data_IF_910810238548
#
_entry.id   IF_910810238548
#
_cell.length_a   1.000
_cell.length_b   1.000
_cell.length_c   1.000
_cell.angle_alpha   90.00
_cell.angle_beta   90.00
_cell.angle_gamma   90.00
#
_symmetry.space_group_name_H-M   'P 1'
#
loop_
_entity.id
_entity.type
_entity.pdbx_description
1 polymer ?
#
# COMPACT_ATOMS: atom_id res chain seq x y z
N UNK A 1 6.45 2.49 -10.59
CA UNK A 1 5.58 3.67 -9.83
C UNK A 1 5.32 3.24 -8.83
N UNK A 2 5.48 3.98 -7.48
CA UNK A 2 5.55 3.84 -5.94
C UNK A 2 4.07 4.25 -5.74
N UNK A 3 3.39 3.47 -4.57
CA UNK A 3 2.42 3.10 -4.16
C UNK A 3 2.37 3.07 -2.50
N UNK A 4 1.31 3.69 -2.23
CA UNK A 4 1.07 3.64 -0.40
C UNK A 4 0.09 2.87 -0.43
N UNK A 5 -0.18 1.88 0.21
CA UNK A 5 -1.51 0.88 0.48
C UNK A 5 -1.78 0.79 1.92
N UNK A 6 -2.84 1.81 1.88
CA UNK A 6 -2.50 2.26 3.70
C UNK A 6 -4.24 1.22 3.86
N UNK A 7 -4.57 0.32 4.85
CA UNK A 7 -5.31 -0.53 5.05
C UNK A 7 -5.80 -0.11 6.67
N UNK A 8 -6.82 -0.22 7.07
CA UNK A 8 -7.99 -0.25 8.08
C UNK A 8 -9.24 -2.05 8.13
N UNK A 9 -9.14 -1.99 9.32
CA UNK A 9 -10.17 -3.12 9.63
C UNK A 9 -10.84 -2.25 10.93
N UNK A 10 -12.27 -2.90 10.82
CA UNK A 10 -13.44 -2.95 11.80
C UNK A 10 -12.74 -3.86 12.89
N UNK A 11 -13.10 -3.61 14.58
CA UNK A 11 -12.71 -4.46 15.51
C UNK A 11 -13.41 -5.99 15.28
N UNK A 12 -14.70 -6.11 14.76
CA UNK A 12 -15.23 -7.48 14.21
C UNK A 12 -14.44 -8.21 12.88
N UNK A 13 -13.69 -7.33 12.31
CA UNK A 13 -12.97 -8.24 11.15
C UNK A 13 -11.49 -8.07 11.51
N UNK A 14 -10.98 -8.06 12.83
CA UNK A 14 -9.70 -7.57 13.11
C UNK A 14 -9.04 -9.15 13.25
N UNK A 15 -9.66 -10.30 13.57
CA UNK A 15 -9.31 -11.58 13.88
C UNK A 15 -9.50 -12.05 12.74
N UNK A 16 -10.02 -12.19 11.84
CA UNK A 16 -10.14 -12.69 10.34
C UNK A 16 -9.29 -12.35 9.62
N UNK A 17 -9.03 -11.30 9.23
CA UNK A 17 -8.13 -10.59 8.81
C UNK A 17 -6.46 -10.83 9.41
N UNK A 18 -6.41 -11.01 10.58
CA UNK A 18 -5.19 -11.69 10.89
C UNK A 18 -4.89 -12.90 10.67
N UNK A 19 -5.87 -14.13 10.83
CA UNK A 19 -5.47 -15.55 10.64
C UNK A 19 -5.28 -15.35 9.25
N UNK A 20 -5.49 -14.87 8.16
CA UNK A 20 -5.46 -14.61 6.68
C UNK A 20 -4.12 -14.53 6.12
N UNK A 21 -3.48 -13.23 7.45
CA UNK A 21 -2.19 -13.02 6.77
C UNK A 21 -1.49 -13.60 7.36
N UNK A 22 -1.41 -14.61 8.56
CA UNK A 22 -0.75 -15.21 9.25
C UNK A 22 -0.77 -17.00 8.10
N UNK A 23 -1.75 -17.19 7.57
CA UNK A 23 -2.00 -18.57 6.84
C UNK A 23 -1.06 -17.87 5.40
N UNK A 24 -1.49 -16.69 4.97
CA UNK A 24 -0.51 -16.43 3.50
C UNK A 24 0.17 -15.53 3.54
N UNK A 25 0.92 -15.03 4.36
CA UNK A 25 1.95 -13.97 4.49
C UNK A 25 1.75 -12.44 4.09
N UNK A 26 0.56 -12.30 3.40
CA UNK A 26 0.10 -10.97 2.60
C UNK A 26 1.19 -10.52 2.02
N UNK A 27 1.90 -11.81 1.12
CA UNK A 27 2.81 -11.25 0.35
C UNK A 27 2.36 -10.69 -0.71
N UNK A 28 2.86 -9.72 -2.06
CA UNK A 28 2.50 -8.64 -3.01
C UNK A 28 2.36 -10.45 -4.56
N UNK A 29 1.88 -10.36 -5.08
CA UNK A 29 1.50 -10.94 -6.72
C UNK A 29 2.91 -10.85 -7.20
N UNK A 30 3.47 -11.77 -8.24
CA UNK A 30 4.53 -11.15 -9.17
C UNK A 30 4.16 -9.77 -9.89
N UNK A 31 4.80 -9.22 -9.95
CA UNK A 31 4.90 -7.57 -11.15
C UNK A 31 4.58 -6.70 -10.00
N UNK A 32 4.60 -7.19 -8.94
CA UNK A 32 4.52 -6.23 -7.35
C UNK A 32 5.29 -6.38 -6.52
N UNK A 33 6.43 -5.53 -6.22
CA UNK A 33 7.75 -5.52 -5.48
C UNK A 33 7.27 -4.61 -4.03
N UNK A 34 7.20 -5.20 -3.00
CA UNK A 34 6.94 -4.54 -1.42
C UNK A 34 8.10 -4.07 -0.63
N UNK A 35 8.90 -2.71 -0.73
CA UNK A 35 9.96 -1.99 -0.28
C UNK A 35 9.50 -1.97 0.85
N UNK A 36 8.36 -2.08 1.71
CA UNK A 36 8.26 -1.93 3.34
C UNK A 36 6.93 -2.00 3.75
N UNK A 37 6.51 -2.48 5.03
CA UNK A 37 5.23 -3.01 5.41
C UNK A 37 5.77 -2.77 6.78
N UNK A 38 4.45 -1.89 7.59
CA UNK A 38 4.57 -1.23 8.60
C UNK A 38 3.01 -1.79 9.59
N UNK A 39 2.75 -2.05 10.31
CA UNK A 39 1.44 -2.79 11.30
C UNK A 39 1.19 -1.24 12.53
N UNK A 40 -0.06 -0.52 12.42
CA UNK A 40 -0.16 -0.01 13.65
C UNK A 40 -0.18 -0.37 14.56
N UNK A 41 0.30 0.28 15.67
CA UNK A 41 0.15 -0.66 17.22
C UNK A 41 -0.94 -1.13 17.84
N UNK A 42 -1.95 0.04 17.62
CA UNK A 42 -3.33 -0.20 18.33
C UNK A 42 -4.33 -1.49 17.45
N UNK A 43 -3.35 -2.11 16.49
CA UNK A 43 -4.07 -3.27 15.86
C UNK A 43 -4.99 -3.19 15.12
N UNK A 44 -5.51 -1.96 14.38
CA UNK A 44 -6.39 -1.35 13.49
C UNK A 44 -6.02 -1.36 12.01
N UNK A 45 -5.08 -1.61 11.67
CA UNK A 45 -4.33 -1.68 10.14
C UNK A 45 -2.61 -1.51 10.30
N UNK A 46 -2.65 -1.21 8.97
CA UNK A 46 -1.45 -0.46 8.25
C UNK A 46 -0.67 -0.25 7.41
N UNK A 47 0.40 -0.14 6.78
CA UNK A 47 0.80 0.04 5.87
C UNK A 47 1.95 -0.07 5.32
N UNK A 48 1.58 -0.45 3.68
CA UNK A 48 2.59 -0.80 2.83
C UNK A 48 3.49 -0.16 1.77
N UNK A 49 4.90 0.32 1.21
CA UNK A 49 5.03 1.04 0.29
C UNK A 49 5.41 -0.15 -0.48
N UNK A 50 5.08 0.02 -2.23
CA UNK A 50 5.35 -0.83 -3.17
C UNK A 50 4.90 -0.24 -4.36
N UNK A 51 5.71 -0.98 -5.40
CA UNK A 51 6.24 -0.63 -7.01
C UNK A 51 5.94 -1.51 -7.51
N UNK A 52 5.29 -0.98 -8.76
CA UNK A 52 4.65 -1.54 -9.70
C UNK A 52 4.13 -0.94 -10.85
N UNK A 53 4.79 -1.06 -12.02
CA UNK A 53 4.20 -0.74 -13.54
C UNK A 53 2.91 -1.39 -13.78
N UNK A 54 2.11 -2.63 -13.02
CA UNK A 54 0.73 -3.19 -13.13
C UNK A 54 -0.09 -2.90 -12.32
N UNK A 55 -0.96 -2.10 -13.09
CA UNK A 55 -2.36 -1.73 -12.30
C UNK A 55 -3.04 -2.79 -11.77
N UNK A 56 -2.94 -3.73 -13.23
CA UNK A 56 -3.93 -4.92 -13.00
C UNK A 56 -3.45 -5.56 -11.46
N UNK A 57 -2.35 -5.94 -11.26
CA UNK A 57 -1.61 -6.98 -10.35
C UNK A 57 -1.98 -6.34 -9.40
N UNK A 58 -1.67 -4.58 -9.02
CA UNK A 58 -2.18 -4.19 -7.86
C UNK A 58 -3.33 -4.25 -7.46
N UNK A 59 -4.62 -4.12 -8.77
CA UNK A 59 -5.51 -4.23 -8.30
C UNK A 59 -6.37 -5.41 -7.80
N UNK A 60 -6.12 -6.91 -8.50
CA UNK A 60 -6.27 -8.23 -8.47
C UNK A 60 -5.61 -8.11 -7.02
N UNK A 61 -4.40 -8.49 -6.17
CA UNK A 61 -3.78 -8.43 -4.81
C UNK A 61 -4.44 -7.67 -3.84
N UNK A 62 -5.84 -6.32 -4.44
CA UNK A 62 -6.46 -5.27 -3.10
C UNK A 62 -7.71 -6.62 -3.26
N UNK A 63 -8.14 -6.61 -4.18
CA UNK A 63 -9.30 -7.78 -4.22
C UNK A 63 -9.25 -9.08 -3.55
N UNK A 64 -7.96 -9.34 -2.92
CA UNK A 64 -7.81 -10.57 -2.15
C UNK A 64 -8.10 -10.11 -1.18
N UNK A 65 -8.14 -8.83 -0.35
CA UNK A 65 -8.27 -8.52 0.94
C UNK A 65 -9.03 -7.08 1.26
N UNK A 66 -9.91 -6.91 0.33
CA UNK A 66 -11.02 -5.59 0.31
C UNK A 66 -11.97 -6.40 0.50
N UNK A 67 -12.39 -7.31 0.67
CA UNK A 67 -13.32 -8.11 1.44
C UNK A 67 -13.70 -8.12 2.87
N UNK A 68 -12.53 -8.21 3.76
CA UNK A 68 -12.38 -7.75 5.23
C UNK A 68 -11.86 -6.41 5.68
N UNK A 69 -11.28 -6.04 4.56
CA UNK A 69 -10.82 -4.14 4.93
C UNK A 69 -10.86 -2.92 3.95
N UNK A 70 -10.53 -2.14 4.47
CA UNK A 70 -10.75 -0.69 4.08
C UNK A 70 -9.58 -0.49 3.57
N UNK A 71 -8.82 -0.39 2.30
CA UNK A 71 -7.93 0.00 1.30
C UNK A 71 -7.88 1.08 0.63
N UNK A 72 -6.69 1.88 1.16
CA UNK A 72 -6.52 2.89 0.06
C UNK A 72 -5.36 2.74 -0.40
N UNK A 73 -5.09 3.54 -1.69
CA UNK A 73 -4.06 3.46 -2.61
C UNK A 73 -3.55 4.56 -2.79
N UNK A 74 -2.62 4.73 -2.74
CA UNK A 74 -2.23 6.16 -2.82
C UNK A 74 -1.04 6.24 -4.37
N UNK A 75 -0.92 6.62 -5.28
CA UNK A 75 0.06 6.92 -6.64
C UNK A 75 1.02 8.27 -5.39
N UNK A 76 2.27 7.89 -5.22
CA UNK A 76 3.03 8.53 -4.23
C UNK A 76 4.40 8.59 -5.53
N UNK A 77 5.70 9.93 -5.07
CA UNK A 77 6.36 10.25 -5.70
C UNK A 77 7.61 10.49 -4.33
N UNK A 78 8.76 10.19 -4.29
CA UNK A 78 9.85 10.11 -3.76
C UNK A 78 10.41 11.84 -3.56
N UNK A 79 11.43 12.11 -2.87
CA UNK A 79 12.09 13.48 -2.54
C UNK A 79 12.67 13.81 -4.34
N UNK A 80 13.53 12.84 -4.46
CA UNK A 80 14.42 13.13 -5.91
C UNK A 80 13.35 13.63 -6.75
N UNK A 81 12.14 12.93 -7.20
CA UNK A 81 11.22 13.33 -7.70
C UNK A 81 10.66 14.00 -8.05
N UNK A 82 10.18 14.65 -6.73
CA UNK A 82 9.59 16.14 -6.83
C UNK A 82 10.52 17.30 -6.97
N UNK A 83 11.94 16.92 -6.26
CA UNK A 83 12.62 18.31 -6.63
C UNK A 83 12.87 18.35 -8.26
N UNK A 84 12.96 17.52 -8.98
CA UNK A 84 13.02 17.97 -10.61
C UNK A 84 11.80 18.43 -11.11
N UNK A 85 10.90 18.16 -10.13
CA UNK A 85 9.71 18.58 -10.87
C UNK A 85 9.57 20.42 -10.35
N UNK A 86 9.83 20.56 -8.64
CA UNK A 86 9.74 22.23 -8.61
C UNK A 86 10.93 22.92 -8.86
N UNK A 87 12.02 22.03 -9.11
CA UNK A 87 13.48 22.81 -9.42
C UNK A 87 12.55 23.73 -10.82
N UNK A 88 12.01 23.37 -11.81
CA UNK A 88 11.75 23.42 -13.11
C UNK A 88 10.78 24.76 -13.16
N UNK A 89 10.11 24.65 -12.24
CA UNK A 89 9.20 25.68 -11.57
C UNK A 89 9.61 27.04 -11.43
N UNK A 90 9.22 28.17 -11.77
CA UNK A 90 9.67 30.05 -11.29
C UNK A 90 8.75 30.17 -10.11
N UNK A 91 7.50 29.55 -10.11
CA UNK A 91 7.59 30.49 -8.12
C UNK A 91 8.12 29.51 -7.50
N UNK A 92 9.04 28.63 -7.31
CA UNK A 92 9.90 27.92 -6.21
C UNK A 92 10.89 28.16 -6.31
N UNK A 93 11.36 28.93 -7.28
CA UNK A 93 13.12 29.34 -7.15
C UNK A 93 13.55 30.29 -6.70
#
# INVERSE_FOLDING_TARGET
MLFKLEWTHSPAQRDVTIKRFMATGGMPPEGVAMHSRYHHIDGTGGFAICETDDAAALHNWALDWTDLIKMEITCIIDDETIAGVLGQRDEFS
#
